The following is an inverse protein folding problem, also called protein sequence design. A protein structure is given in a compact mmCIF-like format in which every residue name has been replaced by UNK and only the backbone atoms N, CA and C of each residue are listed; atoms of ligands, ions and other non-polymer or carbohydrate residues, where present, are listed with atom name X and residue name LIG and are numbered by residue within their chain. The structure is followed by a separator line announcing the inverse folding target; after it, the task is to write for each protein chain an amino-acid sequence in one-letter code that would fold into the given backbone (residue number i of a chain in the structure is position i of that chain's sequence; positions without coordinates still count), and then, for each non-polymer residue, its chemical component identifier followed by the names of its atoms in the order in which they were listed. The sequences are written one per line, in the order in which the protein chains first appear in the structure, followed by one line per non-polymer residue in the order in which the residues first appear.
data_IF_803416467186
#
_entry.id   IF_803416467186
#
_cell.length_a   1.000
_cell.length_b   1.000
_cell.length_c   1.000
_cell.angle_alpha   90.00
_cell.angle_beta   90.00
_cell.angle_gamma   90.00
#
_symmetry.space_group_name_H-M   'P 1'
#
loop_
_entity.id
_entity.type
_entity.pdbx_description
1 polymer ?
#
# COMPACT_ATOMS: atom_id res chain seq x y z
N UNK A 1 -1.06 -5.87 14.53
CA UNK A 1 0.41 -6.27 14.73
C UNK A 1 1.05 -6.21 16.32
N UNK A 2 1.01 -4.92 16.70
CA UNK A 2 1.61 -4.81 17.65
C UNK A 2 1.02 -5.68 19.10
N UNK A 3 0.19 -6.12 18.89
CA UNK A 3 -0.29 -7.34 19.69
C UNK A 3 0.45 -8.56 19.65
N UNK A 4 0.04 -8.94 18.19
CA UNK A 4 0.44 -10.19 18.00
C UNK A 4 2.11 -10.08 18.53
N UNK A 5 2.94 -9.21 17.98
CA UNK A 5 4.59 -9.18 18.16
C UNK A 5 4.60 -9.34 19.88
N UNK A 6 3.58 -8.73 20.63
CA UNK A 6 3.87 -8.42 22.39
C UNK A 6 3.85 -10.20 22.97
N UNK A 7 2.61 -10.48 22.28
CA UNK A 7 2.05 -12.17 23.04
C UNK A 7 2.92 -13.01 22.68
N UNK A 8 3.38 -13.23 21.14
CA UNK A 8 4.68 -13.93 20.96
C UNK A 8 5.87 -13.61 21.73
N UNK A 9 6.58 -12.41 22.22
CA UNK A 9 7.41 -12.32 23.05
C UNK A 9 7.16 -12.65 24.30
N UNK A 10 5.88 -12.68 25.12
CA UNK A 10 5.87 -13.02 25.75
C UNK A 10 5.79 -14.99 26.16
N UNK A 11 5.00 -15.11 25.19
CA UNK A 11 4.83 -16.71 24.76
C UNK A 11 6.40 -17.51 24.80
N UNK A 12 7.51 -16.80 24.52
CA UNK A 12 8.37 -17.04 24.06
C UNK A 12 9.29 -17.37 25.39
N UNK A 13 9.02 -16.43 26.33
CA UNK A 13 9.46 -16.42 27.86
C UNK A 13 10.92 -15.57 27.47
N UNK A 14 11.58 -14.93 26.51
CA UNK A 14 12.65 -14.21 26.07
C UNK A 14 12.81 -13.15 26.65
N UNK A 15 13.62 -12.07 26.77
CA UNK A 15 13.83 -10.54 27.57
C UNK A 15 13.76 -10.18 25.75
N UNK A 16 13.04 -9.01 25.63
CA UNK A 16 13.20 -7.88 24.60
C UNK A 16 14.00 -7.47 24.00
N UNK A 17 15.15 -7.47 25.20
CA UNK A 17 16.66 -6.90 24.97
C UNK A 17 17.31 -8.17 24.10
N UNK A 18 17.05 -9.22 24.28
CA UNK A 18 17.15 -10.45 23.26
C UNK A 18 16.80 -10.75 21.73
N UNK A 19 15.89 -9.79 21.36
CA UNK A 19 15.55 -9.42 20.30
C UNK A 19 16.94 -9.07 19.21
N UNK A 20 17.85 -8.95 18.60
CA UNK A 20 18.70 -8.78 17.73
C UNK A 20 18.05 -8.16 16.51
N UNK A 21 16.48 -8.40 15.58
CA UNK A 21 15.77 -7.51 14.90
C UNK A 21 14.85 -8.14 14.81
N UNK A 22 13.76 -7.30 14.06
CA UNK A 22 11.81 -7.84 13.63
C UNK A 22 12.22 -7.64 11.90
N UNK A 23 11.80 -8.33 11.02
CA UNK A 23 11.24 -8.16 9.59
C UNK A 23 9.57 -8.64 9.55
N UNK A 24 9.13 -7.20 8.79
CA UNK A 24 7.67 -7.55 8.25
C UNK A 24 7.70 -7.54 6.97
N UNK A 25 6.57 -8.69 6.40
CA UNK A 25 6.55 -8.53 5.23
C UNK A 25 5.08 -8.25 4.93
N UNK A 26 4.09 -8.00 3.57
CA UNK A 26 2.82 -7.58 3.65
C UNK A 26 2.54 -8.20 2.47
N UNK A 27 1.44 -7.90 2.50
CA UNK A 27 0.78 -8.37 0.62
C UNK A 27 1.16 -6.77 -0.28
N UNK A 28 1.18 -7.32 -1.15
CA UNK A 28 1.70 -5.94 -2.18
C UNK A 28 0.14 -4.68 -1.99
N UNK A 29 -0.58 -4.63 -1.41
CA UNK A 29 -1.23 -3.86 -1.22
C UNK A 29 -1.13 -2.76 -1.31
N UNK A 30 -1.49 -1.39 -1.84
CA UNK A 30 -1.52 0.27 -1.26
C UNK A 30 -2.03 0.63 -0.80
N UNK A 31 -1.27 1.44 0.13
CA UNK A 31 -1.46 2.15 1.24
C UNK A 31 -1.22 3.88 0.73
N UNK A 32 -2.37 4.97 1.03
CA UNK A 32 -2.83 6.05 0.17
C UNK A 32 -2.41 6.69 1.38
N UNK A 33 -1.77 8.19 1.93
CA UNK A 33 -1.77 8.66 3.08
C UNK A 33 -1.30 10.25 2.56
N UNK A 34 -1.60 11.19 3.16
CA UNK A 34 -1.55 12.36 2.95
C UNK A 34 -0.90 13.24 3.72
N UNK A 35 -0.63 14.47 4.09
CA UNK A 35 0.62 15.25 5.00
C UNK A 35 0.61 14.63 6.00
N UNK A 36 1.32 14.59 7.39
CA UNK A 36 1.50 14.36 8.68
C UNK A 36 0.92 12.44 8.63
N UNK A 37 1.21 11.87 7.73
CA UNK A 37 0.97 10.25 7.83
C UNK A 37 -0.74 10.29 7.91
N UNK A 38 -1.30 11.17 7.47
CA UNK A 38 -2.85 11.25 7.57
C UNK A 38 -3.36 10.43 6.91
N UNK A 39 -4.36 9.25 6.96
CA UNK A 39 -4.90 8.31 5.57
C UNK A 39 -6.08 9.20 5.43
N UNK A 40 -5.81 8.69 3.33
CA UNK A 40 -7.00 9.52 2.39
C UNK A 40 -7.78 8.50 2.47
N UNK A 41 -8.79 8.69 2.44
CA UNK A 41 -9.77 7.78 1.44
C UNK A 41 -9.54 7.32 0.07
N UNK A 42 -9.52 6.31 0.25
CA UNK A 42 -9.23 5.42 -1.48
C UNK A 42 -10.44 4.65 -2.35
N UNK A 43 -12.10 5.24 -1.87
CA UNK A 43 -13.24 4.27 -2.44
C UNK A 43 -14.41 5.54 -2.00
N UNK A 44 -15.24 5.33 -2.30
CA UNK A 44 -17.03 5.43 -2.68
C UNK A 44 -17.26 5.96 -0.92
N UNK A 45 -17.00 5.59 -0.07
CA UNK A 45 -17.44 6.26 1.39
C UNK A 45 -16.87 7.05 1.80
N UNK A 46 -16.03 7.68 1.55
CA UNK A 46 -15.15 9.18 1.77
C UNK A 46 -14.31 8.96 3.07
N UNK A 47 -14.53 7.59 3.58
CA UNK A 47 -13.81 7.50 4.97
C UNK A 47 -12.33 7.09 4.53
N UNK A 48 -11.65 8.10 5.52
CA UNK A 48 -10.12 8.31 5.23
C UNK A 48 -9.85 6.49 5.95
N UNK A 49 -10.38 6.27 7.03
CA UNK A 49 -9.54 4.78 7.50
C UNK A 49 -10.01 3.57 6.77
N UNK A 50 -10.41 3.90 5.38
CA UNK A 50 -10.22 2.86 4.19
C UNK A 50 -9.52 3.52 3.31
N UNK A 51 -8.33 3.89 3.52
CA UNK A 51 -6.92 4.21 3.20
C UNK A 51 -6.23 3.04 2.00
N UNK A 52 -6.57 2.09 2.09
CA UNK A 52 -5.79 0.77 1.62
C UNK A 52 -6.77 0.22 0.45
N UNK A 53 -5.89 -0.25 -0.76
CA UNK A 53 -6.45 -0.76 -2.37
C UNK A 53 -5.73 -1.77 -2.04
N UNK A 54 -6.24 -2.83 -2.19
CA UNK A 54 -6.13 -3.92 -1.36
C UNK A 54 -5.37 -4.86 -2.83
N UNK A 55 -4.29 -6.15 -2.65
CA UNK A 55 -3.95 -6.60 -3.75
C UNK A 55 -4.60 -7.37 -4.90
N UNK A 56 -5.72 -7.54 -3.83
CA UNK A 56 -6.87 -8.54 -4.74
C UNK A 56 -7.95 -7.70 -5.72
N UNK A 57 -7.85 -6.09 -5.58
CA UNK A 57 -8.71 -5.59 -6.34
C UNK A 57 -8.13 -4.94 -6.91
N UNK A 58 -9.32 -5.34 -8.30
CA UNK A 58 -9.34 -5.14 -9.62
C UNK A 58 -10.08 -3.93 -10.35
N UNK A 59 -10.36 -2.90 -9.74
CA UNK A 59 -10.34 -1.55 -10.31
C UNK A 59 -10.13 -1.02 -11.30
N UNK A 60 -8.65 -1.38 -11.30
CA UNK A 60 -7.55 -0.75 -12.23
C UNK A 60 -7.95 -1.22 -13.78
N UNK A 61 -8.92 -2.09 -14.02
CA UNK A 61 -8.95 -3.05 -14.86
C UNK A 61 -8.56 -2.07 -16.16
N UNK A 62 -9.38 -0.63 -16.83
CA UNK A 62 -9.27 0.05 -16.89
C UNK A 62 -7.82 0.76 -17.78
N UNK A 63 -7.65 1.01 -16.73
CA UNK A 63 -6.42 1.81 -16.33
C UNK A 63 -5.31 0.65 -16.86
N UNK A 64 -4.74 -0.69 -16.41
CA UNK A 64 -3.99 -1.35 -16.52
C UNK A 64 -3.79 -1.65 -18.34
N UNK A 65 -5.25 -1.66 -18.82
CA UNK A 65 -5.27 -1.87 -20.70
C UNK A 65 -5.01 -0.84 -21.17
N UNK A 66 -4.95 0.51 -20.50
CA UNK A 66 -4.62 1.68 -21.12
C UNK A 66 -3.11 1.85 -21.14
N UNK A 67 -2.91 1.00 -20.43
CA UNK A 67 -1.15 1.30 -19.94
C UNK A 67 -0.56 0.18 -20.43
N UNK A 68 -1.03 -1.00 -21.25
CA UNK A 68 -0.76 -2.12 -22.23
C UNK A 68 -0.55 -1.50 -23.15
N UNK A 69 -1.64 -1.06 -23.96
CA UNK A 69 -1.63 -0.54 -25.10
C UNK A 69 -0.91 0.46 -25.29
N UNK A 70 0.71 1.58 -24.50
CA UNK A 70 1.04 1.78 -24.69
C UNK A 70 2.43 1.13 -25.36
N UNK A 71 2.53 -0.32 -25.15
CA UNK A 71 3.99 -0.90 -25.41
C UNK A 71 5.10 -0.61 -25.13
N UNK A 72 4.84 0.08 -24.00
CA UNK A 72 6.35 1.11 -23.40
C UNK A 72 7.37 -0.18 -23.10
N UNK A 73 8.05 -0.06 -23.17
CA UNK A 73 9.83 -1.01 -23.29
C UNK A 73 9.92 -1.71 -21.76
N UNK A 74 8.93 -1.08 -20.33
CA UNK A 74 9.15 -1.17 -19.40
C UNK A 74 8.63 -2.21 -18.72
N UNK A 75 7.44 -2.85 -19.53
CA UNK A 75 6.51 -3.66 -20.04
C UNK A 75 7.15 -4.94 -19.98
N UNK A 76 8.56 -5.55 -20.54
CA UNK A 76 9.12 -6.45 -20.85
C UNK A 76 9.77 -6.74 -19.16
N UNK A 77 9.82 -6.08 -18.23
CA UNK A 77 9.73 -6.63 -16.65
C UNK A 77 8.79 -7.58 -15.94
N UNK A 78 7.22 -7.25 -16.80
CA UNK A 78 6.61 -7.83 -15.84
C UNK A 78 5.37 -9.33 -17.15
N UNK A 79 6.24 -9.45 -18.12
CA UNK A 79 6.22 -10.06 -19.03
C UNK A 79 5.15 -10.04 -20.00
N UNK A 80 5.39 -8.65 -20.12
CA UNK A 80 4.92 -7.73 -21.89
C UNK A 80 3.01 -6.93 -21.27
N UNK A 81 2.45 -7.83 -20.37
CA UNK A 81 1.62 -7.06 -19.71
C UNK A 81 1.88 -6.91 -18.58
N UNK A 82 0.84 -5.52 -17.85
CA UNK A 82 1.22 -5.33 -15.97
C UNK A 82 -0.74 -5.84 -16.07
N UNK A 83 -0.87 -6.64 -14.98
CA UNK A 83 -1.78 -6.69 -14.15
C UNK A 83 -2.18 -5.25 -13.27
N UNK A 84 -4.12 -5.51 -13.52
CA UNK A 84 -4.50 -4.41 -12.27
C UNK A 84 -3.81 -4.45 -10.98
N UNK A 85 -4.17 -5.77 -10.30
CA UNK A 85 -3.18 -5.49 -9.18
C UNK A 85 -1.73 -4.96 -8.12
N UNK A 86 -0.91 -4.45 -9.73
CA UNK A 86 0.43 -3.71 -9.74
C UNK A 86 -0.10 -2.14 -9.36
N UNK A 87 0.65 -2.12 -8.89
CA UNK A 87 0.33 -0.16 -7.96
C UNK A 87 0.14 0.79 -8.97
N UNK A 88 0.93 0.55 -10.33
CA UNK A 88 1.23 1.78 -11.21
C UNK A 88 -0.46 1.75 -11.67
N UNK A 89 -1.08 0.80 -12.26
CA UNK A 89 -2.74 1.08 -12.63
C UNK A 89 -3.30 1.84 -11.25
N UNK A 90 -3.33 1.27 -10.34
CA UNK A 90 -3.82 1.52 -9.14
C UNK A 90 -4.04 3.28 -8.75
N UNK A 91 -2.54 3.80 -8.72
CA UNK A 91 -2.39 5.24 -8.65
C UNK A 91 -2.98 6.39 -9.72
N UNK A 92 -3.32 5.67 -11.01
CA UNK A 92 -4.23 6.26 -11.81
C UNK A 92 -5.68 6.25 -11.21
N UNK A 93 -6.39 5.30 -10.79
CA UNK A 93 -7.45 5.50 -10.56
C UNK A 93 -7.65 6.20 -9.38
N UNK A 94 -6.64 6.11 -8.64
CA UNK A 94 -6.74 6.92 -7.06
C UNK A 94 -6.76 8.55 -7.55
N UNK A 95 -5.59 8.71 -8.22
CA UNK A 95 -5.72 10.32 -8.93
C UNK A 95 -6.73 10.70 -9.53
N UNK A 96 -7.80 9.78 -10.65
CA UNK A 96 -9.17 9.89 -11.17
C UNK A 96 -10.35 10.16 -10.77
N UNK A 97 -10.22 8.83 -9.82
CA UNK A 97 -12.18 8.29 -9.39
C UNK A 97 -11.96 9.22 -7.67
N UNK A 98 -11.19 9.45 -7.32
CA UNK A 98 -10.96 10.09 -6.01
C UNK A 98 -11.65 11.36 -5.59
N UNK A 99 -12.22 11.82 -4.18
CA UNK A 99 -12.14 13.34 -4.09
C UNK A 99 -11.17 13.99 -4.22
N UNK A 100 -11.20 15.11 -4.02
CA UNK A 100 -10.65 16.34 -4.25
C UNK A 100 -8.76 16.60 -3.98
N UNK A 101 -8.83 15.49 -2.99
CA UNK A 101 -7.37 15.23 -2.10
C UNK A 101 -7.09 14.32 -2.90
N UNK A 102 -6.51 14.38 -3.69
CA UNK A 102 -5.54 13.33 -4.44
C UNK A 102 -5.14 14.46 -5.72
N UNK A 103 -4.56 15.51 -5.28
CA UNK A 103 -3.45 16.16 -5.95
C UNK A 103 -2.33 15.72 -6.38
N UNK A 104 -1.83 15.56 -7.27
CA UNK A 104 -0.08 15.33 -7.35
C UNK A 104 0.75 16.25 -6.41
N UNK A 105 1.13 15.17 -5.51
CA UNK A 105 2.16 15.04 -4.39
C UNK A 105 1.51 14.30 -2.72
N UNK A 106 0.28 13.37 -3.02
CA UNK A 106 0.28 12.37 -2.13
C UNK A 106 1.08 12.19 -1.80
N UNK A 107 1.39 11.65 -0.64
CA UNK A 107 2.65 10.28 -0.30
C UNK A 107 2.11 8.76 -0.62
N UNK A 108 2.48 8.36 -1.37
CA UNK A 108 2.41 6.89 -1.27
C UNK A 108 3.09 5.78 -0.69
N UNK A 109 2.40 5.42 -0.20
CA UNK A 109 3.59 4.33 0.72
C UNK A 109 3.74 2.74 0.25
N UNK A 110 5.00 2.72 -0.39
CA UNK A 110 5.90 1.70 -0.29
C UNK A 110 5.99 0.57 0.78
N UNK A 111 6.01 -0.27 0.40
CA UNK A 111 6.25 -1.80 1.42
C UNK A 111 7.61 -1.05 2.65
N UNK A 112 8.81 -0.41 1.85
CA UNK A 112 10.13 0.68 2.70
C UNK A 112 9.47 1.18 3.88
N UNK A 113 8.05 1.90 4.02
CA UNK A 113 7.98 2.88 5.14
C UNK A 113 6.69 2.23 6.05
N UNK A 114 6.42 0.81 5.83
CA UNK A 114 5.90 -0.12 6.60
C UNK A 114 6.44 0.06 7.92
N UNK A 115 7.85 -0.33 7.79
CA UNK A 115 8.30 -0.44 9.50
C UNK A 115 8.25 0.93 10.59
N UNK A 116 7.92 2.08 9.52
CA UNK A 116 7.60 3.83 10.31
C UNK A 116 6.05 3.73 10.76
N UNK A 117 5.68 3.25 10.04
CA UNK A 117 4.24 2.97 10.57
C UNK A 117 3.61 2.55 11.61
N UNK A 118 4.58 0.78 11.19
CA UNK A 118 4.17 -0.06 12.61
C UNK A 118 5.06 0.36 13.89
N UNK A 119 5.86 1.12 13.88
CA UNK A 119 6.39 1.37 15.39
C UNK A 119 5.65 2.88 15.59
N UNK A 120 5.37 3.26 14.79
CA UNK A 120 4.44 4.85 14.87
C UNK A 120 2.57 5.22 15.65
N UNK A 121 2.48 4.11 14.95
CA UNK A 121 0.69 3.97 15.49
C UNK A 121 0.53 3.73 16.63
N UNK A 122 0.56 4.66 17.30
CA UNK A 122 0.04 4.38 18.73
C UNK A 122 -1.31 3.09 18.61
#
# INVERSE_FOLDING_TARGET
MCYCIKTAVASAGVSPSSIAGIGFDATCSLVVIGDNDAPLAVGPSDDADRNIIVWMDHRATGQAEKINATGHPVLRYVGGKISPEMQTPKIFVAEGESPAHLSAGAPLLRPRRLPHLALNRR
#
